data_IF_322887302902
#
_entry.id   IF_322887302902
#
_cell.length_a   1.000
_cell.length_b   1.000
_cell.length_c   1.000
_cell.angle_alpha   90.00
_cell.angle_beta   90.00
_cell.angle_gamma   90.00
#
_symmetry.space_group_name_H-M   'P 1'
#
loop_
_entity.id
_entity.type
_entity.pdbx_description
1 polymer ?
#
# COMPACT_ATOMS: atom_id res chain seq x y z
N UNK A 1 20.66 9.33 -12.58
CA UNK A 1 20.60 10.70 -12.06
C UNK A 1 19.61 10.63 -10.63
N UNK A 2 20.28 9.86 -9.71
CA UNK A 2 19.31 9.59 -8.34
C UNK A 2 18.40 11.31 -8.14
N UNK A 3 17.03 10.42 -8.32
CA UNK A 3 16.04 11.54 -7.63
C UNK A 3 16.28 11.45 -6.40
N UNK A 4 16.76 12.35 -5.17
CA UNK A 4 16.40 12.61 -3.89
C UNK A 4 15.60 13.22 -3.80
N UNK A 5 14.57 12.84 -3.35
CA UNK A 5 13.22 13.39 -3.40
C UNK A 5 13.07 13.95 -1.93
N UNK A 6 13.63 15.22 -1.71
CA UNK A 6 13.52 15.39 -0.31
C UNK A 6 12.81 16.31 0.17
N UNK A 7 11.07 15.53 0.87
CA UNK A 7 10.45 15.88 1.26
C UNK A 7 10.16 17.36 2.06
N UNK A 8 9.35 18.24 1.68
CA UNK A 8 9.22 18.92 3.23
C UNK A 8 8.07 18.57 3.69
N UNK A 9 8.36 17.98 5.15
CA UNK A 9 7.97 18.32 6.52
C UNK A 9 7.04 18.58 6.77
N UNK A 10 6.61 19.68 5.97
CA UNK A 10 6.07 21.17 6.58
C UNK A 10 4.40 21.11 6.39
N UNK A 11 3.87 19.66 6.14
CA UNK A 11 1.91 19.24 5.58
C UNK A 11 1.89 18.15 6.57
N UNK A 12 2.64 17.92 7.81
CA UNK A 12 2.01 16.38 8.67
C UNK A 12 1.81 16.85 9.87
N UNK A 13 0.49 17.15 10.23
CA UNK A 13 0.44 17.36 11.55
C UNK A 13 0.87 16.32 12.59
N UNK A 14 1.66 16.90 13.60
CA UNK A 14 1.80 16.35 14.63
C UNK A 14 0.63 16.00 15.36
N UNK A 15 0.10 15.23 16.43
CA UNK A 15 -0.55 15.39 17.35
C UNK A 15 0.21 14.87 18.97
N UNK A 16 0.33 15.52 19.68
CA UNK A 16 1.74 15.93 20.94
C UNK A 16 2.98 15.50 20.61
N UNK A 17 3.44 16.24 19.56
CA UNK A 17 4.89 16.04 18.89
C UNK A 17 5.53 14.83 18.39
N UNK A 18 4.21 13.61 18.14
CA UNK A 18 4.66 12.04 17.54
C UNK A 18 3.81 11.98 16.05
N UNK A 19 4.29 11.66 15.35
CA UNK A 19 3.86 10.91 13.97
C UNK A 19 2.96 9.37 14.32
N UNK A 20 2.15 9.73 13.87
CA UNK A 20 1.03 8.38 14.13
C UNK A 20 0.78 7.97 12.56
N UNK A 21 1.24 6.65 11.85
CA UNK A 21 1.27 6.49 10.85
C UNK A 21 0.15 4.76 10.54
N UNK A 22 -0.67 4.57 9.89
CA UNK A 22 -1.58 3.37 9.83
C UNK A 22 -1.35 2.80 8.95
N UNK A 23 -0.63 1.63 8.91
CA UNK A 23 -0.37 0.28 7.90
C UNK A 23 -1.30 -0.21 7.88
N UNK A 24 -1.58 -0.69 6.41
CA UNK A 24 -2.26 -1.32 5.69
C UNK A 24 -1.98 -2.34 4.75
N UNK A 25 -2.32 -3.89 5.12
CA UNK A 25 -1.76 -4.79 4.71
C UNK A 25 -3.20 -6.03 4.04
N UNK A 26 -3.63 -5.71 3.15
CA UNK A 26 -5.07 -6.79 2.67
C UNK A 26 -4.51 -7.97 2.13
N UNK A 27 -4.55 -9.31 2.68
CA UNK A 27 -4.43 -10.34 2.31
C UNK A 27 -5.97 -11.14 1.81
N UNK A 28 -5.76 -12.65 1.00
CA UNK A 28 -7.42 -12.84 0.61
C UNK A 28 -8.26 -12.72 1.23
N UNK A 29 -8.19 -13.40 2.53
CA UNK A 29 -9.41 -13.44 3.84
C UNK A 29 -9.11 -12.42 4.88
N UNK A 30 -8.89 -11.77 4.54
CA UNK A 30 -8.10 -10.66 6.15
C UNK A 30 -7.48 -9.42 5.64
N UNK A 31 -7.72 -8.55 6.18
CA UNK A 31 -6.92 -7.33 6.57
C UNK A 31 -6.02 -7.06 7.29
N UNK A 32 -4.67 -7.20 7.51
CA UNK A 32 -3.75 -6.92 8.38
C UNK A 32 -3.53 -5.10 8.71
N UNK A 33 -3.87 -4.60 10.20
CA UNK A 33 -4.20 -3.14 9.98
C UNK A 33 -2.91 -2.63 11.34
N UNK A 34 -1.96 -2.21 10.94
CA UNK A 34 -1.07 -1.75 12.38
C UNK A 34 -1.26 0.26 12.41
N UNK A 35 -1.05 0.24 13.62
CA UNK A 35 -1.05 1.94 14.36
C UNK A 35 0.50 2.19 14.81
N UNK A 36 1.16 2.82 14.16
CA UNK A 36 2.68 3.38 14.78
C UNK A 36 2.71 4.87 15.45
N UNK A 37 3.37 4.98 16.48
CA UNK A 37 3.56 6.40 16.64
C UNK A 37 5.46 6.14 16.87
N UNK A 38 5.78 6.86 15.82
CA UNK A 38 6.95 7.39 15.38
C UNK A 38 7.51 5.99 14.86
N UNK A 39 8.49 5.19 15.88
CA UNK A 39 9.04 3.99 15.35
C UNK A 39 8.02 2.50 16.27
N UNK A 40 7.63 2.79 17.22
CA UNK A 40 6.72 2.30 18.12
C UNK A 40 5.14 1.54 17.78
N UNK A 41 5.25 0.12 17.66
CA UNK A 41 3.88 -0.11 17.25
C UNK A 41 3.27 -0.09 18.29
N UNK A 42 1.78 0.48 18.52
CA UNK A 42 1.11 0.81 19.14
C UNK A 42 -0.30 -0.53 19.29
N UNK A 43 -0.51 -0.54 18.51
CA UNK A 43 -1.55 -2.56 17.73
C UNK A 43 -0.85 -2.67 16.72
N UNK A 44 -1.17 -3.86 16.62
CA UNK A 44 -1.62 -4.72 15.20
C UNK A 44 -3.36 -5.83 15.56
N UNK A 45 -3.70 -5.40 14.31
CA UNK A 45 -4.95 -5.94 14.57
C UNK A 45 -4.96 -7.24 13.28
N UNK A 46 -5.48 -8.11 13.00
CA UNK A 46 -6.50 -8.66 11.75
C UNK A 46 -7.37 -8.83 11.81
N UNK A 47 -7.93 -8.19 10.63
CA UNK A 47 -9.39 -8.24 10.25
C UNK A 47 -9.90 -9.71 9.82
N UNK A 48 -10.72 -10.46 9.97
CA UNK A 48 -11.10 -11.15 8.95
C UNK A 48 -12.47 -11.18 8.62
N UNK A 49 -12.15 -11.67 7.21
CA UNK A 49 -13.30 -11.44 6.26
C UNK A 49 -14.05 -12.87 6.29
N UNK A 50 -15.17 -13.03 6.27
CA UNK A 50 -16.17 -14.34 5.89
C UNK A 50 -15.93 -14.47 4.65
N UNK A 51 -15.97 -15.49 4.25
CA UNK A 51 -16.08 -16.35 3.06
C UNK A 51 -17.07 -15.80 2.13
N UNK A 52 -18.06 -15.86 2.86
CA UNK A 52 -19.32 -15.98 2.18
C UNK A 52 -19.81 -14.11 1.73
N UNK A 53 -19.04 -13.47 2.39
CA UNK A 53 -19.03 -11.81 2.41
C UNK A 53 -18.04 -12.18 0.94
N UNK A 54 -17.01 -12.20 0.92
CA UNK A 54 -15.82 -11.94 -0.03
C UNK A 54 -16.12 -12.69 -1.24
N UNK A 55 -17.08 -13.39 -1.60
CA UNK A 55 -17.78 -14.10 -2.41
C UNK A 55 -18.82 -13.62 -3.22
N UNK A 56 -19.48 -12.58 -2.90
CA UNK A 56 -20.53 -11.64 -3.45
C UNK A 56 -19.71 -10.59 -4.11
N UNK A 57 -18.27 -10.37 -4.02
CA UNK A 57 -17.34 -9.51 -4.76
C UNK A 57 -17.37 -10.07 -6.55
N UNK A 58 -17.55 -9.31 -7.53
CA UNK A 58 -17.05 -9.95 -8.61
C UNK A 58 -15.51 -9.83 -9.05
N UNK A 59 -14.80 -8.81 -8.46
CA UNK A 59 -13.58 -8.28 -8.24
C UNK A 59 -12.72 -8.16 -7.26
N UNK A 60 -11.43 -7.89 -7.50
CA UNK A 60 -10.66 -7.55 -6.28
C UNK A 60 -10.89 -6.21 -5.24
N UNK A 61 -11.18 -5.40 -6.66
CA UNK A 61 -11.43 -4.25 -6.54
C UNK A 61 -12.62 -3.74 -5.76
N UNK A 62 -13.99 -4.16 -5.68
CA UNK A 62 -15.07 -4.39 -5.62
C UNK A 62 -15.25 -4.20 -3.59
N UNK A 63 -14.15 -4.72 -3.54
CA UNK A 63 -14.22 -5.28 -1.88
C UNK A 63 -13.15 -3.78 -1.53
N UNK A 64 -12.85 -2.77 -1.56
CA UNK A 64 -12.11 -1.85 -1.50
C UNK A 64 -12.93 -1.11 -0.31
N UNK A 65 -14.84 -0.79 -0.54
CA UNK A 65 -15.62 -0.12 0.20
C UNK A 65 -16.01 -0.61 1.22
N UNK A 66 -15.87 -2.37 1.08
CA UNK A 66 -15.95 -2.88 2.29
C UNK A 66 -15.05 -3.06 3.73
N UNK A 67 -13.84 -3.21 3.09
CA UNK A 67 -12.47 -2.85 3.52
C UNK A 67 -12.40 -2.08 4.37
N UNK A 68 -12.72 -0.52 3.83
CA UNK A 68 -12.89 0.63 4.23
C UNK A 68 -13.46 0.65 5.42
N UNK A 69 -14.87 0.17 5.07
CA UNK A 69 -15.66 0.70 6.73
C UNK A 69 -15.40 -0.11 8.23
N UNK A 70 -14.53 -1.68 7.31
CA UNK A 70 -14.54 -2.39 8.66
C UNK A 70 -12.84 -2.18 9.06
N UNK A 71 -12.54 -0.87 8.49
CA UNK A 71 -10.90 -0.44 9.16
C UNK A 71 -11.28 0.50 10.11
N UNK A 72 -12.50 1.56 9.41
CA UNK A 72 -12.89 2.90 10.41
C UNK A 72 -13.39 1.88 11.55
N UNK A 73 -14.34 1.08 11.48
CA UNK A 73 -14.76 0.06 12.62
C UNK A 73 -13.88 -0.69 13.75
N UNK A 74 -13.21 -0.87 13.11
CA UNK A 74 -11.53 -0.66 13.67
C UNK A 74 -11.22 0.34 14.59
N UNK A 75 -10.77 1.31 13.80
CA UNK A 75 -10.11 2.38 14.39
C UNK A 75 -11.31 2.88 15.54
N UNK A 76 -12.37 3.04 15.16
CA UNK A 76 -13.60 3.58 15.87
C UNK A 76 -13.44 3.02 17.56
N UNK A 77 -13.41 1.35 17.41
CA UNK A 77 -13.30 0.49 18.43
C UNK A 77 -11.88 0.95 19.03
N UNK A 78 -10.65 0.86 18.70
CA UNK A 78 -9.14 1.23 19.49
C UNK A 78 -9.55 2.42 19.78
N UNK A 79 -10.58 3.32 19.39
CA UNK A 79 -10.36 4.95 20.47
C UNK A 79 -9.52 5.66 19.05
N UNK A 80 -9.58 5.18 17.84
CA UNK A 80 -8.35 6.11 17.21
C UNK A 80 -9.72 7.14 16.33
N UNK A 81 -9.07 8.27 16.41
CA UNK A 81 -9.56 9.10 15.46
C UNK A 81 -8.64 9.44 14.38
N UNK A 82 -9.15 8.97 13.05
CA UNK A 82 -8.65 9.20 11.65
C UNK A 82 -7.94 10.52 11.58
N UNK A 83 -8.22 11.71 12.07
CA UNK A 83 -7.91 12.57 11.60
C UNK A 83 -6.49 13.23 12.58
N UNK A 84 -6.24 12.73 13.27
CA UNK A 84 -4.95 12.44 14.26
C UNK A 84 -4.22 11.30 13.29
N UNK A 85 -4.15 10.68 12.13
CA UNK A 85 -2.91 10.15 11.27
C UNK A 85 -2.39 10.49 10.70
N UNK A 86 -1.27 10.82 10.50
CA UNK A 86 -0.29 11.86 10.00
C UNK A 86 0.29 11.26 8.36
N UNK A 87 0.48 9.77 8.33
CA UNK A 87 0.01 8.88 6.88
C UNK A 87 -0.64 7.83 6.88
N UNK A 88 -0.60 7.22 5.37
CA UNK A 88 -1.35 6.05 5.29
C UNK A 88 -0.22 5.44 4.70
N UNK A 89 -0.32 4.17 4.75
CA UNK A 89 0.65 3.00 4.42
C UNK A 89 0.37 1.87 3.76
N UNK A 90 0.24 2.15 2.22
CA UNK A 90 -0.47 0.50 1.85
C UNK A 90 0.59 -0.32 1.59
N UNK A 91 0.22 -1.69 1.36
CA UNK A 91 0.98 -2.69 0.44
C UNK A 91 0.78 -2.66 -0.91
N UNK A 92 1.41 -2.75 -1.72
CA UNK A 92 1.56 -2.65 -3.08
C UNK A 92 1.81 -3.24 -4.03
N UNK A 93 0.87 -3.62 -4.81
CA UNK A 93 0.86 -4.67 -6.26
C UNK A 93 0.26 -4.06 -7.22
N UNK A 94 0.32 -4.48 -7.97
CA UNK A 94 -0.43 -3.60 -9.61
C UNK A 94 -0.01 -2.99 -10.41
N UNK A 95 1.14 -2.61 -9.99
CA UNK A 95 1.91 -1.24 -10.60
C UNK A 95 3.02 -1.21 -11.29
N UNK A 96 3.34 -0.34 -12.30
CA UNK A 96 4.59 -0.24 -12.66
C UNK A 96 5.87 -0.49 -12.14
N UNK A 97 6.95 -1.03 -12.66
CA UNK A 97 8.28 -1.31 -12.17
C UNK A 97 8.77 0.01 -11.10
N UNK A 98 9.22 -0.32 -10.09
CA UNK A 98 9.35 0.78 -9.24
C UNK A 98 10.60 0.29 -8.37
N UNK A 99 11.55 1.23 -8.41
CA UNK A 99 12.46 1.29 -7.59
C UNK A 99 12.05 0.79 -5.96
N UNK A 100 12.91 0.07 -5.11
CA UNK A 100 13.01 -0.25 -3.29
C UNK A 100 12.59 1.22 -2.82
N UNK A 101 12.31 1.24 -2.30
CA UNK A 101 12.33 2.41 -0.94
C UNK A 101 10.90 2.80 -1.13
N UNK A 102 10.96 3.59 0.22
CA UNK A 102 9.46 4.34 0.16
C UNK A 102 8.87 5.42 -1.04
N UNK A 103 7.93 4.85 -1.43
CA UNK A 103 6.76 5.62 -2.73
C UNK A 103 5.98 7.13 -2.17
N UNK A 104 6.06 7.88 -2.64
CA UNK A 104 4.56 8.48 -2.42
C UNK A 104 3.65 7.89 -3.09
N UNK A 105 2.21 7.76 -2.79
CA UNK A 105 1.09 7.25 -3.79
C UNK A 105 0.34 8.33 -4.31
N UNK A 106 0.64 8.74 -5.74
CA UNK A 106 -0.31 9.84 -6.36
C UNK A 106 -1.40 9.24 -6.83
N UNK A 107 -1.78 10.01 -7.90
CA UNK A 107 -3.00 9.77 -8.76
C UNK A 107 -2.88 8.43 -9.48
N UNK A 108 -1.38 8.58 -10.07
CA UNK A 108 -0.55 7.38 -11.26
C UNK A 108 -0.38 6.51 -10.59
N UNK A 109 -0.04 6.03 -9.79
CA UNK A 109 0.30 4.73 -8.62
C UNK A 109 -0.94 4.22 -8.17
N UNK A 110 -1.91 4.88 -7.61
CA UNK A 110 -3.53 4.60 -7.48
C UNK A 110 -4.20 3.92 -9.27
N UNK A 111 -4.26 4.73 -10.12
CA UNK A 111 -4.55 4.72 -11.34
C UNK A 111 -3.72 2.77 -11.35
N UNK A 112 -2.50 3.11 -11.67
CA UNK A 112 -1.52 1.33 -12.02
C UNK A 112 -2.53 0.43 -10.89
N UNK A 113 -2.78 0.79 -9.72
CA UNK A 113 -3.17 -0.25 -8.86
C UNK A 113 -4.73 -0.78 -9.58
N UNK A 114 -5.64 0.21 -9.39
CA UNK A 114 -6.55 0.00 -10.22
C UNK A 114 -6.77 -1.36 -11.30
N UNK A 115 -6.13 -0.49 -12.10
CA UNK A 115 -6.06 -1.34 -13.59
C UNK A 115 -5.53 -2.86 -13.22
N UNK A 116 -4.60 -2.93 -12.27
CA UNK A 116 -3.66 -4.02 -12.02
C UNK A 116 -2.72 -4.25 -13.00
N UNK A 117 -1.71 -3.74 -13.31
CA UNK A 117 -1.00 -3.32 -14.50
C UNK A 117 0.04 -5.09 -14.42
N UNK A 118 0.16 -5.48 -13.71
CA UNK A 118 0.94 -6.82 -13.48
C UNK A 118 -0.38 -8.22 -14.20
N UNK A 119 -1.42 -7.45 -14.18
CA UNK A 119 -2.23 -8.70 -14.53
C UNK A 119 -2.74 -9.69 -13.28
N UNK A 120 -2.51 -9.22 -12.23
CA UNK A 120 -3.22 -10.04 -10.95
C UNK A 120 -4.18 -9.15 -9.94
N UNK A 121 -5.59 -10.12 -10.07
CA UNK A 121 -6.14 -9.94 -8.94
C UNK A 121 -5.87 -10.18 -7.57
N UNK A 122 -5.03 -9.95 -7.25
CA UNK A 122 -4.70 -10.30 -5.72
C UNK A 122 -4.97 -9.13 -5.00
N UNK A 123 -5.39 -9.62 -4.10
CA UNK A 123 -5.67 -7.70 -2.93
C UNK A 123 -4.61 -7.41 -2.12
N UNK A 124 -3.10 -7.85 -2.54
CA UNK A 124 -2.62 -6.65 -2.03
C UNK A 124 -2.43 -5.38 -2.55
N UNK A 125 -2.88 -5.36 -3.97
CA UNK A 125 -3.11 -3.82 -4.63
C UNK A 125 -4.16 -3.31 -3.57
N UNK A 126 -5.17 -3.80 -3.28
CA UNK A 126 -6.24 -2.39 -1.79
C UNK A 126 -5.20 -2.30 -1.23
N UNK A 127 -4.06 -2.38 -0.91
CA UNK A 127 -3.39 -1.73 0.29
C UNK A 127 -3.40 -0.05 0.09
N UNK A 128 -2.64 -0.34 -1.26
CA UNK A 128 -2.22 1.20 -1.66
C UNK A 128 -3.45 2.16 -2.04
N UNK A 129 -4.26 1.16 -2.34
CA UNK A 129 -5.76 1.83 -2.49
C UNK A 129 -6.62 2.10 -1.68
N UNK A 130 -6.77 1.75 -0.31
CA UNK A 130 -6.81 2.22 0.92
C UNK A 130 -6.33 3.34 1.06
N UNK A 131 -5.47 3.20 1.31
CA UNK A 131 -4.00 4.30 1.86
C UNK A 131 -4.14 5.44 1.00
N UNK A 132 -4.55 5.58 -0.21
CA UNK A 132 -4.64 6.67 -0.73
C UNK A 132 -5.93 7.28 -0.38
N UNK A 133 -7.61 6.61 -0.52
CA UNK A 133 -8.55 6.86 -0.19
C UNK A 133 -8.56 7.51 1.03
N UNK A 134 -7.73 7.15 2.14
CA UNK A 134 -7.81 7.31 3.43
C UNK A 134 -7.30 9.08 3.41
N UNK A 135 -5.76 8.57 2.36
CA UNK A 135 -5.47 10.16 2.37
C UNK A 135 -6.18 11.14 2.15
N UNK A 136 -6.80 11.10 0.96
CA UNK A 136 -7.88 12.29 -0.47
C UNK A 136 -8.94 12.37 1.12
N UNK A 137 -9.38 11.54 1.78
CA UNK A 137 -10.63 11.87 2.64
C UNK A 137 -9.90 12.37 4.02
N UNK A 138 -9.07 12.43 4.46
CA UNK A 138 -8.75 13.36 5.64
C UNK A 138 -7.12 14.28 5.57
N UNK A 139 -7.04 14.49 4.14
CA UNK A 139 -6.47 15.45 3.92
C UNK A 139 -4.42 15.16 4.07
N UNK A 140 -4.74 13.71 4.06
CA UNK A 140 -3.10 13.86 4.90
C UNK A 140 -2.33 12.62 3.45
N UNK A 141 -1.18 12.10 3.52
CA UNK A 141 -0.35 11.68 2.80
C UNK A 141 -0.37 10.04 2.57
N UNK A 142 -0.73 9.49 1.49
CA UNK A 142 -0.41 8.12 1.42
C UNK A 142 1.05 7.66 0.58
N UNK A 143 1.42 6.80 1.34
CA UNK A 143 2.62 5.93 0.79
C UNK A 143 2.35 4.32 0.56
N UNK A 144 3.47 3.60 0.03
CA UNK A 144 3.90 2.40 0.19
C UNK A 144 5.25 1.88 0.29
N UNK A 145 5.56 0.72 0.45
CA UNK A 145 6.81 0.45 0.72
C UNK A 145 7.46 -0.87 0.06
N UNK A 146 8.24 -0.93 -1.12
CA UNK A 146 8.90 -2.37 -1.43
C UNK A 146 7.70 -2.55 -1.57
N UNK A 147 7.60 -2.00 -3.01
CA UNK A 147 6.51 -2.79 -3.82
C UNK A 147 6.55 -3.98 -4.54
N UNK A 148 5.62 -5.10 -4.58
CA UNK A 148 5.79 -6.46 -5.10
C UNK A 148 6.33 -6.42 -6.75
N UNK A 149 6.52 -4.97 -7.08
CA UNK A 149 6.79 -4.62 -8.35
C UNK A 149 8.27 -3.99 -9.07
N UNK A 150 8.84 -4.10 -7.79
CA UNK A 150 10.27 -3.56 -7.50
C UNK A 150 11.26 -4.21 -8.66
N UNK A 151 11.93 -3.29 -9.45
CA UNK A 151 12.27 -4.22 -11.15
C UNK A 151 14.25 -3.28 -10.57
N UNK A 152 14.96 -3.72 -10.27
CA UNK A 152 16.32 -3.22 -9.77
C UNK A 152 17.70 -3.99 -10.76
N UNK A 153 16.79 -4.84 -11.58
CA UNK A 153 17.84 -5.66 -12.09
C UNK A 153 19.08 -4.73 -12.89
N UNK A 154 20.00 -5.00 -12.80
CA UNK A 154 20.77 -4.12 -13.83
C UNK A 154 20.51 -4.76 -14.95
N UNK A 155 21.33 -4.29 -16.66
CA UNK A 155 21.47 -4.51 -17.50
C UNK A 155 21.87 -5.95 -18.10
N UNK A 156 22.92 -6.53 -17.21
CA UNK A 156 23.16 -7.49 -18.00
C UNK A 156 22.72 -8.89 -16.96
N UNK A 157 21.37 -8.71 -16.04
CA UNK A 157 20.77 -9.76 -15.42
C UNK A 157 19.72 -9.58 -16.28
N UNK A 158 19.10 -8.63 -16.75
CA UNK A 158 18.34 -8.72 -17.74
C UNK A 158 18.30 -9.22 -19.37
N UNK A 159 19.93 -9.74 -19.57
CA UNK A 159 19.94 -10.34 -20.88
C UNK A 159 19.42 -12.31 -20.68
N UNK A 160 18.72 -12.61 -21.46
CA UNK A 160 18.45 -13.83 -21.28
C UNK A 160 19.29 -14.60 -22.79
N UNK A 161 19.81 -14.26 -23.29
CA UNK A 161 21.08 -14.61 -24.62
C UNK A 161 19.80 -15.27 -25.46
N UNK A 162 18.75 -14.70 -25.61
CA UNK A 162 17.36 -14.52 -27.03
C UNK A 162 17.78 -13.32 -27.06
N UNK A 163 17.54 -12.77 -28.75
CA UNK A 163 17.82 -11.55 -29.15
C UNK A 163 16.15 -11.10 -28.83
N UNK A 164 16.09 -9.83 -28.20
CA UNK A 164 15.33 -9.13 -27.88
C UNK A 164 14.31 -9.09 -27.05
N UNK A 165 14.90 -10.68 -26.02
CA UNK A 165 13.74 -11.28 -25.18
C UNK A 165 14.76 -10.69 -23.74
N UNK A 166 14.12 -9.97 -23.20
CA UNK A 166 14.85 -9.59 -21.69
C UNK A 166 14.04 -10.36 -20.52
N UNK A 167 14.68 -10.18 -19.21
CA UNK A 167 13.88 -10.12 -17.75
C UNK A 167 13.59 -9.27 -17.41
N UNK A 168 12.11 -9.31 -16.74
CA UNK A 168 12.09 -8.06 -15.96
C UNK A 168 11.76 -8.60 -14.51
N UNK A 169 12.08 -7.99 -13.02
CA UNK A 169 11.42 -8.76 -11.30
C UNK A 169 9.94 -8.39 -11.78
N UNK A 170 9.35 -9.33 -11.80
CA UNK A 170 8.27 -9.59 -11.75
C UNK A 170 7.31 -9.83 -10.48
N UNK A 171 7.43 -10.29 -9.57
CA UNK A 171 7.20 -10.42 -8.11
C UNK A 171 8.33 -10.54 -6.87
N UNK A 172 8.52 -9.72 -5.86
CA UNK A 172 9.07 -10.04 -4.71
C UNK A 172 10.30 -9.94 -4.65
N UNK A 173 11.12 -9.61 -5.74
CA UNK A 173 12.70 -9.19 -5.68
C UNK A 173 13.24 -9.01 -4.09
N UNK A 174 12.56 -8.36 -3.78
CA UNK A 174 13.26 -7.93 -1.75
C UNK A 174 12.83 -9.05 -0.80
N UNK A 175 11.73 -9.94 -1.25
CA UNK A 175 11.22 -10.44 -0.03
C UNK A 175 12.05 -12.08 -0.71
N UNK A 176 13.15 -12.01 -1.41
CA UNK A 176 14.00 -13.57 -1.30
C UNK A 176 15.40 -13.40 -0.66
#
# INVERSE_FOLDING_TARGET
MWYTIRFSVKEVEMKDGRFRILVINPGSTSTKVSLFEDETSVFERKLFHEASVLLKFSHVNDQMPFRREVILDMLKAEGVDPDTIAAFVGRCGGTHSQPSGVIRVDQNVYDDAVKGLDGSEHPAKLGVMLAWKFAEEFGKSAFTLNSTTVDELNDYARLTGIKGVYRFAHTHCLNQ
#
